data_IF_230538261126
#
_entry.id   IF_230538261126
#
_cell.length_a   1.000
_cell.length_b   1.000
_cell.length_c   1.000
_cell.angle_alpha   90.00
_cell.angle_beta   90.00
_cell.angle_gamma   90.00
#
_symmetry.space_group_name_H-M   'P 1'
#
loop_
_entity.id
_entity.type
_entity.pdbx_description
1 polymer ?
#
# COMPACT_ATOMS: atom_id res chain seq x y z
N UNK A 1 33.21 -3.23 0.10
CA UNK A 1 35.11 -3.34 -0.10
C UNK A 1 35.20 -4.35 -0.83
N UNK A 2 34.96 -5.46 -0.95
CA UNK A 2 35.22 -6.62 -1.80
C UNK A 2 34.48 -6.03 -3.28
N UNK A 3 33.56 -5.76 -3.25
CA UNK A 3 32.42 -5.03 -4.16
C UNK A 3 32.69 -4.11 -4.99
N UNK A 4 33.42 -3.18 -3.79
CA UNK A 4 34.09 -1.97 -4.19
C UNK A 4 35.11 -1.95 -4.99
N UNK A 5 35.66 -3.13 -4.72
CA UNK A 5 37.21 -3.02 -5.51
C UNK A 5 36.81 -4.62 -6.70
N UNK A 6 35.77 -5.06 -6.66
CA UNK A 6 35.26 -5.95 -7.85
C UNK A 6 34.77 -4.86 -8.75
N UNK A 7 33.82 -3.86 -8.82
CA UNK A 7 33.30 -2.75 -9.38
C UNK A 7 34.51 -2.04 -10.30
N UNK A 8 35.30 -1.45 -9.54
CA UNK A 8 36.76 -0.64 -9.91
C UNK A 8 37.32 -1.68 -10.62
N UNK A 9 37.73 -3.02 -10.88
CA UNK A 9 38.11 -3.75 -11.96
C UNK A 9 37.33 -3.96 -13.19
N UNK A 10 35.56 -4.10 -12.74
CA UNK A 10 34.78 -4.07 -14.00
C UNK A 10 34.22 -3.48 -14.80
N UNK A 11 34.94 -2.23 -14.39
CA UNK A 11 34.94 -0.73 -15.37
C UNK A 11 35.56 -1.05 -16.65
N UNK A 12 36.67 -2.07 -16.67
CA UNK A 12 37.16 -2.36 -18.06
C UNK A 12 36.58 -3.55 -18.64
N UNK A 13 35.65 -4.30 -17.97
CA UNK A 13 34.94 -5.31 -19.50
C UNK A 13 33.59 -5.07 -19.28
N UNK A 14 33.91 -3.57 -19.69
CA UNK A 14 32.40 -2.94 -19.97
C UNK A 14 31.22 -2.95 -20.43
N UNK A 15 31.57 -4.14 -21.58
CA UNK A 15 30.50 -4.95 -22.58
C UNK A 15 30.02 -6.09 -22.21
N UNK A 16 30.14 -6.62 -21.22
CA UNK A 16 29.98 -7.94 -21.14
C UNK A 16 28.21 -8.34 -20.79
N UNK A 17 27.49 -9.10 -21.26
CA UNK A 17 26.45 -9.58 -20.36
C UNK A 17 26.18 -9.55 -18.82
N UNK A 18 27.37 -10.93 -18.85
CA UNK A 18 27.56 -11.13 -17.08
C UNK A 18 27.88 -9.72 -16.32
N UNK A 19 28.46 -8.56 -16.92
CA UNK A 19 28.49 -7.06 -16.52
C UNK A 19 27.08 -6.77 -16.08
N UNK A 20 25.99 -6.77 -16.95
CA UNK A 20 24.73 -6.28 -16.70
C UNK A 20 24.10 -6.98 -15.95
N UNK A 21 24.14 -8.33 -15.89
CA UNK A 21 23.44 -9.25 -14.85
C UNK A 21 23.97 -8.77 -13.55
N UNK A 22 25.45 -8.62 -12.99
CA UNK A 22 25.90 -8.63 -11.69
C UNK A 22 25.19 -7.20 -11.29
N UNK A 23 25.23 -5.96 -12.08
CA UNK A 23 25.12 -4.57 -11.46
C UNK A 23 23.33 -4.56 -11.49
N UNK A 24 22.63 -5.43 -12.17
CA UNK A 24 21.11 -5.54 -11.89
C UNK A 24 20.79 -6.22 -11.00
N UNK A 25 21.49 -7.84 -10.53
CA UNK A 25 21.35 -8.07 -9.04
C UNK A 25 21.80 -7.07 -7.77
N UNK A 26 22.64 -6.48 -8.44
CA UNK A 26 22.96 -5.21 -7.20
C UNK A 26 21.59 -4.63 -6.96
N UNK A 27 21.02 -3.95 -8.30
CA UNK A 27 20.41 -2.84 -8.36
C UNK A 27 19.25 -3.65 -7.83
N UNK A 28 19.07 -4.43 -7.85
CA UNK A 28 17.73 -5.12 -7.26
C UNK A 28 17.85 -5.23 -5.78
N UNK A 29 18.70 -5.98 -5.13
CA UNK A 29 19.17 -6.08 -3.58
C UNK A 29 19.19 -4.89 -3.20
N UNK A 30 19.49 -3.55 -3.59
CA UNK A 30 19.85 -2.22 -2.99
C UNK A 30 18.16 -1.35 -3.03
N UNK A 31 17.50 -1.97 -4.41
CA UNK A 31 16.26 -0.88 -4.42
C UNK A 31 15.37 -1.78 -3.60
N UNK A 32 15.16 -3.15 -3.34
CA UNK A 32 14.26 -3.88 -2.30
C UNK A 32 14.65 -3.31 -0.94
N UNK A 33 16.01 -2.90 -0.45
CA UNK A 33 16.05 -2.79 0.99
C UNK A 33 16.21 -1.02 1.00
N UNK A 34 16.01 -0.36 0.39
CA UNK A 34 15.45 1.34 0.10
C UNK A 34 14.43 0.95 0.22
N UNK A 35 13.37 -0.04 -0.36
CA UNK A 35 11.68 0.19 -0.30
C UNK A 35 11.12 0.06 0.90
N UNK A 36 11.88 -1.02 1.57
CA UNK A 36 11.33 -2.05 3.15
C UNK A 36 12.30 -0.59 3.90
N UNK A 37 11.94 -0.30 4.89
CA UNK A 37 12.70 -0.03 6.21
C UNK A 37 13.08 -1.52 6.27
N UNK A 38 14.10 -1.57 5.95
CA UNK A 38 15.55 -2.51 6.00
C UNK A 38 15.56 -2.31 7.70
N UNK A 39 15.53 -3.57 8.67
CA UNK A 39 16.00 -3.74 9.96
C UNK A 39 17.75 -2.83 10.46
N UNK A 40 17.73 -1.92 10.52
CA UNK A 40 19.38 -1.44 10.24
C UNK A 40 20.04 -2.56 11.22
N UNK A 41 19.43 -3.41 11.73
CA UNK A 41 20.32 -4.59 12.51
C UNK A 41 20.62 -5.08 11.60
N UNK A 42 19.95 -6.19 10.78
CA UNK A 42 20.37 -6.90 9.15
C UNK A 42 21.48 -5.90 8.50
N UNK A 43 21.44 -4.79 8.37
CA UNK A 43 22.11 -4.28 7.17
C UNK A 43 23.57 -3.86 8.22
N UNK A 44 23.55 -3.79 9.17
CA UNK A 44 24.56 -3.86 10.48
C UNK A 44 25.72 -4.91 10.65
N UNK A 45 24.53 -6.40 10.82
CA UNK A 45 24.94 -7.67 10.55
C UNK A 45 26.14 -8.24 9.14
N UNK A 46 25.49 -7.53 8.17
CA UNK A 46 25.97 -7.97 7.11
C UNK A 46 27.07 -7.05 6.84
N UNK A 47 27.14 -5.88 6.92
CA UNK A 47 28.07 -4.86 6.59
C UNK A 47 28.66 -3.95 7.91
N UNK A 48 29.20 -4.94 8.57
CA UNK A 48 30.20 -4.25 9.59
C UNK A 48 31.40 -3.53 9.43
N UNK A 49 30.70 -2.44 9.04
CA UNK A 49 31.92 -1.05 8.67
C UNK A 49 31.04 -0.40 7.82
N UNK A 50 30.12 0.76 8.19
CA UNK A 50 30.58 2.06 7.98
C UNK A 50 29.69 2.24 6.81
N UNK A 51 28.55 1.88 6.41
CA UNK A 51 27.87 2.74 5.59
C UNK A 51 27.04 3.52 5.85
N UNK A 52 26.82 4.46 5.71
CA UNK A 52 25.83 5.49 6.17
C UNK A 52 24.80 5.02 5.27
N UNK A 53 23.67 5.50 5.55
CA UNK A 53 22.29 5.48 4.36
C UNK A 53 22.73 6.15 3.13
N UNK A 54 23.69 7.51 3.32
CA UNK A 54 23.57 8.23 2.31
C UNK A 54 24.92 7.60 1.15
N UNK A 55 26.02 6.04 1.34
CA UNK A 55 26.43 5.54 0.60
C UNK A 55 26.04 4.41 -0.04
N UNK A 56 24.64 4.02 0.29
CA UNK A 56 24.02 3.49 -0.30
C UNK A 56 23.00 3.57 -1.21
N UNK A 57 22.55 4.92 -0.92
CA UNK A 57 21.70 5.81 -2.25
C UNK A 57 22.42 6.23 -3.13
N UNK A 58 23.57 6.67 -2.66
CA UNK A 58 25.00 6.82 -4.00
C UNK A 58 25.22 5.99 -4.89
N UNK A 59 25.65 4.83 -4.22
CA UNK A 59 25.32 3.22 -4.89
C UNK A 59 24.26 3.04 -5.78
N UNK A 60 23.51 2.80 -5.21
CA UNK A 60 22.37 2.86 -6.36
C UNK A 60 21.87 3.96 -7.53
N UNK A 61 22.27 5.33 -6.93
CA UNK A 61 22.39 5.79 -8.09
C UNK A 61 23.10 5.74 -9.12
N UNK A 62 24.55 5.24 -8.45
CA UNK A 62 25.60 5.18 -9.89
C UNK A 62 25.02 4.04 -10.49
N UNK A 63 25.17 3.00 -9.86
CA UNK A 63 24.94 1.74 -11.18
C UNK A 63 23.33 1.68 -11.70
N UNK A 64 22.32 2.28 -11.08
CA UNK A 64 20.92 2.93 -11.84
C UNK A 64 21.37 3.75 -12.73
N UNK A 65 22.35 4.57 -13.13
CA UNK A 65 22.92 5.89 -14.25
C UNK A 65 23.42 5.08 -14.99
N UNK A 66 24.32 4.07 -14.84
CA UNK A 66 25.56 3.39 -15.60
C UNK A 66 24.58 2.23 -16.23
N UNK A 67 23.48 1.54 -15.26
CA UNK A 67 22.54 0.62 -15.93
C UNK A 67 22.10 1.48 -17.47
N UNK A 68 21.30 2.67 -17.30
CA UNK A 68 20.43 3.39 -17.96
C UNK A 68 21.52 3.68 -19.42
N UNK A 69 23.05 3.83 -19.34
CA UNK A 69 23.73 4.10 -20.12
C UNK A 69 24.20 2.42 -21.19
N UNK A 70 23.28 1.49 -20.37
CA UNK A 70 23.87 0.34 -21.19
C UNK A 70 22.79 -0.36 -21.88
N UNK A 71 21.25 0.22 -21.75
CA UNK A 71 19.79 -0.15 -22.02
C UNK A 71 20.51 -0.68 -23.76
N UNK A 72 20.42 0.21 -24.67
CA UNK A 72 20.90 -0.41 -25.23
C UNK A 72 21.56 -1.92 -25.74
N UNK A 73 22.20 -2.47 -25.16
CA UNK A 73 22.68 -3.75 -24.45
C UNK A 73 22.06 -4.65 -23.94
N UNK A 74 21.13 -4.38 -23.15
CA UNK A 74 20.29 -5.45 -22.76
C UNK A 74 19.45 -6.60 -23.72
N UNK A 75 19.64 -7.84 -23.15
CA UNK A 75 18.41 -8.81 -24.02
C UNK A 75 16.83 -8.54 -22.81
N UNK A 76 15.97 -8.99 -23.75
CA UNK A 76 14.69 -8.51 -22.89
C UNK A 76 14.39 -8.70 -21.50
N UNK A 77 14.63 -9.67 -21.07
CA UNK A 77 15.18 -10.20 -19.69
C UNK A 77 15.73 -9.22 -19.11
N UNK A 78 16.81 -8.66 -19.25
CA UNK A 78 17.77 -8.05 -18.80
C UNK A 78 16.90 -6.66 -18.17
N UNK A 79 16.56 -6.39 -19.41
CA UNK A 79 15.39 -5.27 -19.62
C UNK A 79 14.30 -4.99 -18.62
N UNK A 80 13.53 -6.38 -18.31
CA UNK A 80 12.73 -6.15 -17.28
C UNK A 80 13.28 -6.13 -15.80
N UNK A 81 14.24 -7.04 -15.92
CA UNK A 81 14.92 -6.24 -14.14
C UNK A 81 15.17 -5.23 -14.17
N UNK A 82 15.88 -4.45 -14.86
CA UNK A 82 15.88 -3.02 -15.07
C UNK A 82 14.68 -2.13 -14.60
N UNK A 83 13.69 -2.31 -15.63
CA UNK A 83 12.73 -1.84 -15.51
C UNK A 83 12.07 -2.44 -13.53
N UNK A 84 12.35 -3.38 -13.62
CA UNK A 84 11.69 -3.58 -11.83
C UNK A 84 12.30 -2.65 -10.83
N UNK A 85 13.62 -2.05 -10.94
CA UNK A 85 14.61 -1.21 -10.71
C UNK A 85 14.14 -0.02 -10.72
N UNK A 86 13.61 0.13 -11.71
CA UNK A 86 13.41 1.91 -11.83
C UNK A 86 12.17 2.29 -11.35
N UNK A 87 10.96 1.02 -11.36
CA UNK A 87 9.54 1.04 -10.59
C UNK A 87 9.51 1.08 -9.22
N UNK A 88 10.69 0.59 -8.51
CA UNK A 88 11.16 1.21 -6.89
C UNK A 88 11.50 2.16 -6.34
N UNK A 89 12.10 3.31 -7.89
CA UNK A 89 12.96 3.94 -7.25
C UNK A 89 11.98 4.93 -7.86
N UNK A 90 10.85 5.24 -9.07
CA UNK A 90 9.90 5.79 -9.20
C UNK A 90 9.06 6.29 -8.57
N UNK A 91 8.45 8.07 -7.69
CA UNK A 91 7.30 7.79 -6.49
C UNK A 91 6.24 8.11 -7.55
N UNK A 92 6.24 8.93 -9.01
CA UNK A 92 4.72 9.26 -9.55
C UNK A 92 4.43 7.73 -10.03
N UNK A 93 2.87 7.44 -9.23
CA UNK A 93 2.25 6.10 -9.69
C UNK A 93 1.95 5.91 -11.12
N UNK A 94 2.00 7.20 -11.88
CA UNK A 94 1.37 6.58 -13.73
C UNK A 94 3.00 6.35 -14.19
N UNK A 95 4.31 7.10 -14.02
CA UNK A 95 4.90 6.22 -14.70
C UNK A 95 5.93 4.96 -13.92
N UNK A 96 5.12 4.76 -12.59
CA UNK A 96 5.70 3.30 -12.12
C UNK A 96 4.73 2.31 -12.95
N UNK A 97 3.78 2.60 -13.41
CA UNK A 97 2.88 1.63 -13.83
C UNK A 97 3.87 1.23 -15.27
N UNK A 98 4.30 2.59 -15.86
CA UNK A 98 4.90 2.06 -17.23
C UNK A 98 5.94 1.17 -17.20
N UNK A 99 6.57 1.54 -16.37
CA UNK A 99 7.58 0.66 -15.91
C UNK A 99 7.31 -0.77 -15.49
N UNK A 100 5.97 -1.31 -14.72
CA UNK A 100 5.32 -2.57 -14.18
C UNK A 100 4.83 -3.41 -15.98
N UNK A 101 4.32 -2.35 -16.23
CA UNK A 101 4.39 -2.72 -17.96
C UNK A 101 5.41 -3.39 -18.78
N UNK A 102 6.44 -2.87 -18.62
CA UNK A 102 7.69 -3.24 -18.88
C UNK A 102 8.53 -4.49 -18.36
N UNK A 103 8.40 -4.41 -16.72
CA UNK A 103 8.41 -5.62 -16.34
C UNK A 103 7.61 -6.82 -16.37
N UNK A 104 6.12 -6.96 -16.89
CA UNK A 104 5.34 -7.71 -17.68
C UNK A 104 5.54 -8.23 -18.61
N UNK A 105 6.18 -7.34 -19.60
CA UNK A 105 6.46 -7.97 -21.10
C UNK A 105 7.67 -8.71 -21.26
N UNK A 106 8.81 -8.52 -20.40
CA UNK A 106 9.90 -9.35 -20.40
C UNK A 106 9.71 -10.55 -19.27
N UNK A 107 8.84 -10.20 -18.63
CA UNK A 107 8.92 -11.30 -17.36
C UNK A 107 7.46 -11.68 -17.21
N UNK A 108 7.04 -12.84 -18.19
CA UNK A 108 5.93 -13.61 -18.48
C UNK A 108 5.57 -14.25 -16.98
N UNK A 109 5.56 -13.87 -16.21
CA UNK A 109 5.85 -14.96 -14.55
C UNK A 109 4.71 -14.22 -13.52
N UNK A 110 4.60 -14.90 -12.71
CA UNK A 110 4.21 -14.46 -11.18
C UNK A 110 4.35 -12.57 -10.59
N UNK A 111 5.86 -13.33 -11.22
CA UNK A 111 6.66 -11.47 -11.14
C UNK A 111 6.39 -10.70 -11.68
N UNK A 112 6.68 -10.69 -12.57
CA UNK A 112 5.75 -9.73 -13.55
C UNK A 112 4.66 -9.01 -13.73
N UNK A 113 3.79 -10.47 -13.26
CA UNK A 113 2.30 -10.17 -13.21
C UNK A 113 2.07 -9.40 -11.95
N UNK A 114 2.64 -9.70 -10.60
CA UNK A 114 2.77 -9.17 -9.07
C UNK A 114 3.35 -7.37 -9.37
N UNK A 115 4.64 -7.16 -10.06
CA UNK A 115 4.33 -5.80 -10.54
C UNK A 115 3.24 -4.87 -10.89
N UNK A 116 2.34 -5.51 -12.21
CA UNK A 116 1.13 -5.31 -12.48
C UNK A 116 -0.06 -4.93 -11.22
N UNK A 117 -0.25 -6.40 -10.79
CA UNK A 117 -1.50 -5.93 -9.61
C UNK A 117 -0.91 -4.78 -8.58
N UNK A 118 0.54 -4.36 -8.60
CA UNK A 118 0.56 -3.52 -7.56
C UNK A 118 0.29 -1.67 -8.06
N UNK A 119 0.45 -2.23 -9.44
CA UNK A 119 0.17 -0.87 -10.26
C UNK A 119 -1.15 -0.67 -10.40
N UNK A 120 -2.20 -1.77 -10.38
CA UNK A 120 -3.49 -1.47 -10.63
C UNK A 120 -3.67 -1.26 -8.83
N UNK A 121 -4.05 -1.64 -8.27
CA UNK A 121 -3.80 -1.22 -6.40
C UNK A 121 -3.70 0.43 -6.42
N UNK A 122 -2.41 0.67 -6.68
CA UNK A 122 -1.96 1.61 -6.37
C UNK A 122 -3.15 2.91 -7.09
N UNK A 123 -3.46 2.45 -8.30
CA UNK A 123 -4.40 3.20 -9.09
C UNK A 123 -5.81 3.37 -8.73
N UNK A 124 -5.84 2.32 -7.51
CA UNK A 124 -7.72 1.88 -7.52
C UNK A 124 -8.05 1.07 -8.70
N UNK A 125 -7.54 0.27 -9.66
CA UNK A 125 -8.34 -0.34 -10.69
C UNK A 125 -8.39 -1.67 -9.90
N UNK A 126 -8.99 -1.93 -9.30
CA UNK A 126 -9.25 -3.27 -8.24
C UNK A 126 -10.16 -3.98 -9.34
N UNK A 127 -10.98 -4.35 -10.30
CA UNK A 127 -11.02 -5.07 -11.38
C UNK A 127 -10.31 -5.58 -12.29
N UNK A 128 -8.83 -4.83 -12.91
CA UNK A 128 -8.08 -5.62 -13.33
C UNK A 128 -7.63 -6.29 -12.58
N UNK A 129 -7.23 -5.98 -11.25
CA UNK A 129 -6.70 -7.39 -10.39
C UNK A 129 -7.37 -8.35 -10.52
N UNK A 130 -8.95 -8.21 -10.21
CA UNK A 130 -9.97 -9.65 -10.71
C UNK A 130 -9.33 -10.27 -11.32
N UNK A 131 -9.95 -9.46 -12.62
CA UNK A 131 -9.42 -10.31 -13.98
C UNK A 131 -8.68 -10.95 -14.13
N UNK A 132 -7.38 -10.82 -13.05
CA UNK A 132 -5.98 -11.60 -13.48
C UNK A 132 -5.70 -12.67 -12.91
N UNK A 133 -7.29 -13.30 -12.08
CA UNK A 133 -7.15 -14.34 -11.31
C UNK A 133 -6.78 -15.86 -12.01
N UNK A 134 -7.55 -15.77 -12.88
CA UNK A 134 -7.23 -17.18 -13.73
C UNK A 134 -5.90 -17.69 -14.04
N UNK A 135 -5.83 -16.30 -14.99
CA UNK A 135 -3.74 -16.25 -15.38
C UNK A 135 -2.98 -16.18 -14.21
N UNK A 136 -3.32 -15.85 -13.18
CA UNK A 136 -2.06 -15.53 -12.39
C UNK A 136 -2.33 -17.24 -11.47
N UNK A 137 -2.99 -17.01 -10.78
CA UNK A 137 -3.29 -18.51 -10.16
C UNK A 137 -3.02 -19.75 -11.34
N UNK A 138 -2.76 -19.87 -12.63
CA UNK A 138 -2.31 -20.88 -13.73
C UNK A 138 -1.08 -20.92 -13.53
N UNK A 139 -0.45 -19.78 -13.60
CA UNK A 139 1.40 -19.35 -13.78
C UNK A 139 1.90 -19.99 -12.06
N UNK A 140 1.37 -19.48 -10.90
CA UNK A 140 1.68 -19.70 -9.38
C UNK A 140 1.90 -20.86 -9.55
N UNK A 141 0.83 -21.42 -9.58
CA UNK A 141 0.83 -23.41 -9.40
C UNK A 141 1.63 -23.75 -11.10
N UNK A 142 1.99 -23.60 -12.13
CA UNK A 142 2.90 -23.80 -13.10
C UNK A 142 4.34 -23.54 -12.38
N UNK A 143 4.53 -22.67 -11.48
CA UNK A 143 6.12 -22.07 -10.91
C UNK A 143 5.90 -23.27 -9.56
N UNK A 144 5.32 -23.61 -9.26
CA UNK A 144 5.15 -23.96 -7.75
C UNK A 144 5.34 -23.07 -7.14
N UNK A 145 4.91 -21.69 -6.97
CA UNK A 145 5.24 -20.22 -6.34
C UNK A 145 4.33 -20.44 -5.60
N UNK A 146 3.61 -20.96 -4.06
CA UNK A 146 2.75 -21.10 -3.10
C UNK A 146 2.89 -19.55 -2.24
N UNK A 147 3.90 -18.67 -2.67
CA UNK A 147 4.02 -17.53 -1.92
C UNK A 147 3.74 -16.54 -2.54
N UNK A 148 3.57 -16.47 -3.80
CA UNK A 148 3.09 -15.34 -4.63
C UNK A 148 1.39 -16.02 -4.95
N UNK A 149 0.99 -17.41 -5.27
CA UNK A 149 -0.37 -17.63 -5.04
C UNK A 149 -1.07 -16.52 -3.46
N UNK A 150 -0.41 -17.05 -2.40
CA UNK A 150 -1.08 -16.34 -1.22
C UNK A 150 -1.32 -14.76 -0.92
N UNK A 151 0.24 -14.13 -1.90
CA UNK A 151 0.27 -13.11 -2.24
C UNK A 151 -0.66 -12.04 -2.91
N UNK A 152 -1.29 -12.97 -3.81
CA UNK A 152 -2.35 -12.45 -4.89
C UNK A 152 -3.18 -12.52 -3.90
N UNK A 153 -3.62 -13.47 -3.75
CA UNK A 153 -5.01 -13.60 -2.94
C UNK A 153 -5.13 -12.81 -1.86
N UNK A 154 -3.94 -12.30 -1.02
CA UNK A 154 -3.97 -10.75 0.05
C UNK A 154 -4.43 -9.65 -0.67
N UNK A 155 -3.14 -9.65 -1.87
CA UNK A 155 -4.02 -7.98 -2.63
C UNK A 155 -5.22 -7.89 -3.10
N UNK A 156 -5.88 -9.60 -3.65
CA UNK A 156 -7.53 -9.57 -4.63
C UNK A 156 -8.45 -9.04 -3.07
N UNK A 157 -7.98 -9.83 -1.75
CA UNK A 157 -9.05 -9.67 -0.73
C UNK A 157 -8.54 -7.93 -0.35
N UNK A 158 -7.66 -7.25 -0.23
CA UNK A 158 -7.36 -5.90 -0.19
C UNK A 158 -8.09 -4.97 -1.06
N UNK A 159 -8.23 -5.42 -2.32
CA UNK A 159 -9.08 -4.96 -3.45
C UNK A 159 -10.04 -5.17 -3.10
N UNK A 160 -10.83 -5.53 -2.88
CA UNK A 160 -12.33 -5.99 -2.39
C UNK A 160 -12.74 -5.46 -1.11
N UNK A 161 -11.45 -5.29 0.17
CA UNK A 161 -11.88 -4.20 0.91
C UNK A 161 -11.88 -2.83 0.76
N UNK A 162 -11.32 -2.49 0.06
CA UNK A 162 -10.92 -1.03 -0.43
C UNK A 162 -12.47 -0.78 -1.30
N UNK A 163 -13.32 -1.61 -1.21
CA UNK A 163 -14.78 -1.01 -1.94
C UNK A 163 -15.96 -1.41 -1.18
N UNK A 164 -15.95 -2.37 0.25
CA UNK A 164 -16.46 -2.77 1.12
C UNK A 164 -17.40 -3.95 0.66
N UNK A 165 -16.04 -4.95 0.03
CA UNK A 165 -17.54 -6.38 -0.30
C UNK A 165 -16.63 -7.31 0.59
N UNK A 166 -17.26 -7.23 1.94
CA UNK A 166 -16.84 -7.97 3.28
C UNK A 166 -16.44 -9.50 2.99
N UNK A 167 -17.79 -9.62 2.43
CA UNK A 167 -18.21 -11.42 1.84
C UNK A 167 -16.88 -12.01 0.84
N UNK A 168 -16.38 -11.50 -0.21
CA UNK A 168 -15.70 -11.26 -1.46
C UNK A 168 -14.17 -11.24 -0.41
N UNK A 169 -13.79 -10.00 -0.07
CA UNK A 169 -12.78 -9.64 1.29
C UNK A 169 -12.23 -10.77 1.62
N UNK A 170 -13.39 -11.24 2.51
CA UNK A 170 -13.17 -13.18 3.74
C UNK A 170 -12.43 -14.04 2.55
N UNK A 171 -13.21 -14.19 1.42
CA UNK A 171 -13.13 -15.55 1.03
C UNK A 171 -11.47 -15.72 0.52
N UNK A 172 -11.06 -14.64 -0.35
CA UNK A 172 -9.92 -14.02 -0.32
C UNK A 172 -9.04 -14.43 0.57
N UNK A 173 -8.74 -13.60 2.36
CA UNK A 173 -8.25 -14.04 2.98
C UNK A 173 -7.96 -14.70 3.96
N UNK A 174 -9.41 -15.53 3.85
CA UNK A 174 -8.86 -16.98 4.09
C UNK A 174 -8.22 -17.95 3.10
N UNK A 175 -8.42 -17.57 1.84
CA UNK A 175 -7.26 -18.59 1.09
C UNK A 175 -5.97 -18.35 1.38
N UNK A 176 -5.63 -16.79 1.90
CA UNK A 176 -4.07 -16.13 2.17
C UNK A 176 -3.61 -17.58 3.06
N UNK A 177 -5.00 -16.79 4.34
CA UNK A 177 -4.25 -17.90 5.97
C UNK A 177 -4.10 -19.30 5.94
N UNK A 178 -5.19 -19.84 4.95
CA UNK A 178 -5.03 -21.25 4.82
C UNK A 178 -3.55 -21.82 3.76
N UNK A 179 -3.08 -21.06 3.23
CA UNK A 179 -1.65 -21.24 2.83
C UNK A 179 -0.86 -20.94 3.43
N UNK A 180 -0.87 -19.76 4.29
CA UNK A 180 0.20 -19.25 4.95
C UNK A 180 0.13 -19.62 6.41
N UNK A 181 -1.00 -19.35 7.25
CA UNK A 181 -1.00 -19.89 8.55
C UNK A 181 0.14 -20.90 9.54
N UNK A 182 0.59 -21.98 8.74
CA UNK A 182 1.54 -22.59 9.15
C UNK A 182 3.31 -22.54 8.77
N UNK A 183 3.36 -21.41 8.18
CA UNK A 183 4.43 -20.90 7.42
C UNK A 183 5.05 -19.70 8.61
N UNK A 184 6.50 -19.72 8.13
CA UNK A 184 7.18 -18.26 8.50
C UNK A 184 6.85 -16.86 7.82
N UNK A 185 6.25 -16.52 6.73
CA UNK A 185 5.69 -15.98 6.31
C UNK A 185 4.43 -15.03 6.55
N UNK A 186 3.67 -16.57 7.25
CA UNK A 186 1.94 -15.55 8.31
C UNK A 186 2.23 -14.64 8.81
N UNK A 187 3.66 -14.28 9.31
CA UNK A 187 3.43 -13.27 10.49
C UNK A 187 3.68 -11.73 9.94
N UNK A 188 4.52 -11.80 8.59
CA UNK A 188 4.19 -10.97 7.86
C UNK A 188 2.60 -10.20 7.12
N UNK A 189 2.00 -11.16 6.89
CA UNK A 189 0.43 -11.32 6.44
C UNK A 189 -0.68 -11.10 7.68
N UNK A 190 -0.29 -11.08 8.34
CA UNK A 190 -1.30 -11.43 10.09
C UNK A 190 -1.86 -10.40 10.30
N UNK A 191 -0.95 -9.28 10.51
CA UNK A 191 -1.60 -8.01 10.81
C UNK A 191 -2.33 -6.97 9.70
N UNK A 192 -1.95 -7.04 8.82
CA UNK A 192 -2.39 -6.55 7.89
C UNK A 192 -3.71 -6.59 7.48
N UNK A 193 -3.85 -8.64 7.54
CA UNK A 193 -5.30 -9.43 7.10
C UNK A 193 -6.26 -8.62 8.17
N UNK A 194 -5.84 -9.02 9.25
CA UNK A 194 -6.64 -8.59 10.19
C UNK A 194 -7.19 -7.09 10.73
N UNK A 195 -6.54 -5.94 10.11
CA UNK A 195 -6.25 -4.52 9.89
C UNK A 195 -7.50 -4.29 8.63
N UNK A 196 -7.08 -4.72 7.55
CA UNK A 196 -8.10 -4.45 7.02
C UNK A 196 -9.39 -5.36 6.72
N UNK A 197 -9.32 -6.94 7.41
CA UNK A 197 -10.84 -7.12 8.06
C UNK A 197 -11.68 -5.94 9.19
N UNK A 198 -11.21 -5.56 9.86
CA UNK A 198 -11.42 -5.26 10.70
C UNK A 198 -12.03 -3.37 10.02
N UNK A 199 -10.89 -2.99 9.32
CA UNK A 199 -11.48 -1.88 8.78
C UNK A 199 -12.87 -1.85 8.20
N UNK A 200 -12.96 -3.10 6.76
CA UNK A 200 -13.91 -3.14 6.47
C UNK A 200 -15.46 -3.65 6.83
N UNK A 201 -15.05 -4.44 8.33
CA UNK A 201 -16.34 -4.85 8.87
C UNK A 201 -17.02 -3.69 9.17
N UNK A 202 -16.04 -2.63 10.18
CA UNK A 202 -16.37 -1.23 10.69
C UNK A 202 -17.39 -0.58 9.77
N UNK A 203 -16.77 -0.13 8.70
CA UNK A 203 -17.19 0.32 7.02
C UNK A 203 -18.24 -0.56 6.57
N UNK A 204 -19.21 -1.91 6.75
CA UNK A 204 -19.77 -2.26 6.28
C UNK A 204 -21.33 -2.59 7.80
N UNK A 205 -20.50 -2.09 9.19
CA UNK A 205 -21.72 -2.01 10.21
C UNK A 205 -21.97 -2.95 10.86
N UNK A 206 -20.53 -4.13 10.63
CA UNK A 206 -20.43 -5.61 11.28
C UNK A 206 -19.13 -5.19 12.85
N UNK A 207 -19.73 -4.39 14.20
CA UNK A 207 -18.84 -3.86 15.02
C UNK A 207 -18.19 -4.31 15.66
N UNK A 208 -19.23 -5.84 15.90
CA UNK A 208 -18.28 -6.82 16.51
C UNK A 208 -16.94 -7.37 16.01
N UNK A 209 -17.26 -8.56 14.62
CA UNK A 209 -16.44 -9.10 13.90
C UNK A 209 -15.17 -7.88 13.99
N UNK A 210 -15.73 -6.25 13.83
CA UNK A 210 -14.60 -5.42 13.48
C UNK A 210 -13.94 -5.07 14.81
N UNK A 211 -14.27 -5.16 15.84
CA UNK A 211 -13.20 -5.40 17.26
C UNK A 211 -12.78 -6.17 17.60
N UNK A 212 -12.97 -7.44 16.74
CA UNK A 212 -12.21 -8.62 17.27
C UNK A 212 -10.95 -8.71 16.37
N UNK A 213 -11.33 -8.30 15.33
CA UNK A 213 -10.36 -8.48 14.41
C UNK A 213 -9.29 -7.28 14.74
N UNK A 214 -9.72 -6.07 15.07
CA UNK A 214 -8.93 -4.88 15.15
C UNK A 214 -8.09 -5.06 16.61
N UNK A 215 -8.30 -5.93 17.28
CA UNK A 215 -7.87 -6.76 19.08
C UNK A 215 -6.69 -7.43 18.55
N UNK A 216 -6.77 -8.15 17.51
CA UNK A 216 -5.79 -9.07 16.86
C UNK A 216 -4.60 -7.90 16.40
N UNK A 217 -4.95 -7.45 15.84
CA UNK A 217 -3.54 -6.33 15.75
C UNK A 217 -2.53 -5.78 16.60
N UNK A 218 -1.57 -5.97 16.47
CA UNK A 218 -0.53 -5.94 17.69
C UNK A 218 -0.04 -4.32 17.32
N UNK A 219 0.34 -3.90 16.21
CA UNK A 219 0.52 -2.34 16.40
C UNK A 219 -0.26 -1.13 16.98
N UNK A 220 0.40 -0.13 17.73
CA UNK A 220 0.03 1.08 18.22
C UNK A 220 0.21 2.43 17.24
N UNK A 221 0.16 1.97 15.66
CA UNK A 221 0.29 3.30 14.65
C UNK A 221 -1.35 4.48 14.52
N UNK A 222 -0.76 5.40 14.32
CA UNK A 222 -1.95 6.04 13.75
C UNK A 222 -3.27 5.70 13.20
N UNK A 223 -3.24 4.50 12.37
CA UNK A 223 -4.73 3.98 11.46
C UNK A 223 -5.33 3.16 12.08
N UNK A 224 -4.38 2.44 13.04
CA UNK A 224 -5.14 1.35 14.42
C UNK A 224 -5.96 1.95 15.05
N UNK A 225 -5.11 2.96 15.84
CA UNK A 225 -5.55 3.86 16.58
C UNK A 225 -7.10 4.71 16.00
N UNK A 226 -7.10 5.22 15.27
CA UNK A 226 -8.31 5.86 14.32
C UNK A 226 -8.85 4.62 14.38
N UNK A 227 -9.34 3.77 13.78
CA UNK A 227 -10.56 2.65 13.68
C UNK A 227 -11.04 2.28 14.89
N UNK A 228 -9.89 2.19 15.68
CA UNK A 228 -10.38 1.96 17.13
C UNK A 228 -11.45 2.92 18.08
N UNK A 229 -10.59 3.93 17.72
CA UNK A 229 -11.45 5.25 18.42
C UNK A 229 -12.58 5.71 17.47
N UNK A 230 -13.10 5.49 16.41
CA UNK A 230 -14.41 5.54 15.71
C UNK A 230 -15.24 4.41 15.92
N UNK A 231 -14.71 2.76 16.18
CA UNK A 231 -15.61 2.05 16.13
C UNK A 231 -16.53 2.22 17.98
N UNK A 232 -15.34 2.51 18.46
CA UNK A 232 -16.04 2.81 19.88
C UNK A 232 -16.84 4.12 20.14
N UNK A 233 -16.82 4.80 19.35
CA UNK A 233 -17.31 6.17 18.87
C UNK A 233 -18.92 5.76 18.73
N UNK A 234 -19.21 4.48 17.24
CA UNK A 234 -19.83 4.23 17.43
C UNK A 234 -20.39 3.10 17.89
N UNK A 235 -20.26 2.93 19.03
CA UNK A 235 -20.60 1.66 19.76
C UNK A 235 -20.90 2.33 20.98
N UNK A 236 -20.86 3.54 21.36
CA UNK A 236 -21.02 4.49 22.10
C UNK A 236 -20.07 4.74 23.71
N UNK A 237 -18.89 3.57 23.37
CA UNK A 237 -18.29 3.36 24.44
C UNK A 237 -17.14 4.81 24.61
N UNK A 238 -17.45 5.93 25.05
CA UNK A 238 -16.72 7.42 24.90
C UNK A 238 -15.28 6.80 25.33
N UNK A 239 -15.21 6.53 26.62
CA UNK A 239 -13.95 6.64 27.70
C UNK A 239 -12.64 5.43 26.43
N UNK A 240 -13.18 4.89 25.59
CA UNK A 240 -12.63 4.36 25.19
C UNK A 240 -11.87 4.68 23.93
N UNK A 241 -13.02 5.48 23.57
CA UNK A 241 -12.65 6.10 21.99
C UNK A 241 -11.80 7.71 22.47
N UNK A 242 -12.17 8.44 23.76
CA UNK A 242 -11.20 9.13 24.34
C UNK A 242 -9.81 8.80 24.88
N UNK A 243 -9.66 7.27 24.65
CA UNK A 243 -8.59 7.11 25.22
C UNK A 243 -7.71 6.57 23.85
N UNK A 244 -8.12 5.96 22.57
CA UNK A 244 -7.64 5.95 21.26
C UNK A 244 -7.24 7.55 20.76
N UNK A 245 -8.00 8.10 20.56
CA UNK A 245 -7.81 9.46 20.91
C UNK A 245 -6.55 10.42 21.34
N UNK A 246 -6.44 10.32 22.78
CA UNK A 246 -5.20 10.66 23.43
C UNK A 246 -3.90 9.87 22.32
N UNK A 247 -3.88 8.71 22.18
CA UNK A 247 -3.12 8.17 21.89
C UNK A 247 -2.71 8.69 20.51
N UNK A 248 -3.71 8.92 19.34
CA UNK A 248 -3.45 9.60 18.51
C UNK A 248 -2.89 11.11 18.30
N UNK A 249 -3.36 12.02 18.94
CA UNK A 249 -2.78 12.96 19.41
C UNK A 249 -1.32 13.44 19.93
N UNK A 250 -1.07 11.97 20.72
CA UNK A 250 0.66 12.47 21.07
C UNK A 250 1.02 11.69 19.68
N UNK A 251 1.01 10.77 18.86
CA UNK A 251 1.76 10.22 17.67
C UNK A 251 1.58 11.14 17.50
N UNK A 252 0.36 12.62 16.14
CA UNK A 252 0.50 13.29 15.95
C UNK A 252 1.68 14.49 16.21
N UNK A 253 2.24 14.57 17.47
CA UNK A 253 3.22 15.32 17.66
C UNK A 253 5.02 15.20 17.71
N UNK A 254 4.96 13.70 16.66
CA UNK A 254 5.75 13.26 16.59
C UNK A 254 6.58 13.86 15.38
N UNK A 255 7.42 13.62 15.57
CA UNK A 255 8.58 14.24 14.19
C UNK A 255 8.12 13.78 12.60
N UNK A 256 8.26 12.31 12.84
CA UNK A 256 7.74 11.86 11.68
C UNK A 256 6.39 11.63 11.15
N UNK A 257 5.34 12.42 11.54
CA UNK A 257 4.54 12.64 11.61
C UNK A 257 3.88 14.10 11.26
N UNK A 258 5.01 15.19 10.56
CA UNK A 258 5.11 16.43 10.67
C UNK A 258 4.89 16.37 9.12
N UNK A 259 3.43 17.26 8.39
CA UNK A 259 3.39 17.10 7.05
C UNK A 259 2.07 16.35 6.96
N UNK A 260 1.75 15.24 7.60
CA UNK A 260 0.68 14.11 7.43
C UNK A 260 -0.57 14.64 7.50
N UNK A 261 -1.10 15.32 6.61
CA UNK A 261 -2.51 16.32 6.70
C UNK A 261 -3.81 15.59 6.50
N UNK A 262 -3.85 14.05 5.54
CA UNK A 262 -4.51 13.82 6.31
C UNK A 262 -5.05 12.79 7.34
N UNK A 263 -3.84 12.70 8.00
CA UNK A 263 -4.26 11.78 9.76
C UNK A 263 -4.38 12.82 10.64
N UNK A 264 -3.75 14.43 10.21
CA UNK A 264 -4.55 15.25 11.36
C UNK A 264 -5.62 15.66 10.93
N UNK A 265 -6.10 15.54 9.95
CA UNK A 265 -8.11 16.27 9.25
C UNK A 265 -8.88 14.56 9.88
N UNK A 266 -7.98 13.82 9.66
CA UNK A 266 -8.89 12.34 10.50
C UNK A 266 -8.54 12.23 11.93
N UNK A 267 -8.17 13.13 12.69
CA UNK A 267 -8.25 12.99 14.09
C UNK A 267 -9.21 14.07 14.40
N UNK A 268 -8.90 15.13 13.76
CA UNK A 268 -9.96 16.86 13.63
C UNK A 268 -11.19 16.14 13.53
N UNK A 269 -11.99 14.90 12.50
CA UNK A 269 -12.94 14.86 12.60
C UNK A 269 -13.84 13.79 13.54
N UNK A 270 -12.94 12.97 13.79
CA UNK A 270 -13.24 12.13 15.36
C UNK A 270 -13.24 12.63 16.22
N UNK A 271 -13.10 14.16 16.72
CA UNK A 271 -13.02 14.75 17.78
C UNK A 271 -14.32 15.95 17.64
N UNK A 272 -15.01 15.39 16.05
CA UNK A 272 -15.82 16.77 15.83
C UNK A 272 -17.38 15.55 15.90
N UNK A 273 -16.96 14.33 15.75
CA UNK A 273 -17.82 13.58 15.44
C UNK A 273 -18.53 13.22 16.96
N UNK A 274 -17.74 13.51 18.33
CA UNK A 274 -18.26 13.67 19.72
C UNK A 274 -19.18 14.37 19.79
N UNK A 275 -19.47 15.50 19.10
CA UNK A 275 -20.89 16.46 19.37
C UNK A 275 -21.94 15.39 18.60
N UNK A 276 -23.22 15.75 18.83
CA UNK A 276 -24.14 15.70 18.78
C UNK A 276 -24.27 16.26 17.44
N UNK A 277 -25.05 15.63 16.69
CA UNK A 277 -25.51 16.08 15.17
C UNK A 277 -24.52 16.71 14.04
N UNK A 278 -23.10 16.60 14.40
CA UNK A 278 -22.02 16.99 14.13
C UNK A 278 -21.78 17.28 12.53
N UNK A 279 -22.91 16.41 11.62
CA UNK A 279 -23.13 16.28 10.03
C UNK A 279 -23.73 17.29 9.78
N UNK A 280 -24.82 18.25 10.65
CA UNK A 280 -25.28 19.14 10.38
C UNK A 280 -24.61 20.92 10.86
N UNK A 281 -23.12 20.32 11.29
CA UNK A 281 -21.99 21.84 11.47
C UNK A 281 -21.54 22.10 10.19
N UNK A 282 -21.76 23.62 10.01
CA UNK A 282 -21.50 24.43 8.50
C UNK A 282 -19.46 23.49 8.82
N UNK A 283 -18.95 23.93 10.22
CA UNK A 283 -17.44 23.78 10.36
C UNK A 283 -17.29 21.90 9.94
N UNK A 284 -17.60 21.21 10.10
CA UNK A 284 -17.38 20.25 9.93
C UNK A 284 -17.48 19.57 8.78
N UNK A 285 -18.65 20.19 7.78
CA UNK A 285 -18.35 20.26 6.65
C UNK A 285 -16.97 20.99 5.43
N UNK A 286 -16.56 21.95 6.04
CA UNK A 286 -15.16 22.61 5.70
C UNK A 286 -14.16 21.64 6.43
N UNK A 287 -14.06 20.78 7.41
CA UNK A 287 -13.50 19.91 7.56
C UNK A 287 -13.29 18.86 6.43
N UNK A 288 -14.26 18.15 6.32
CA UNK A 288 -14.19 16.85 5.49
C UNK A 288 -14.15 17.32 3.79
N UNK A 289 -14.54 18.30 3.52
CA UNK A 289 -13.72 18.87 2.22
C UNK A 289 -12.55 19.48 1.63
N UNK A 290 -11.89 19.64 3.24
CA UNK A 290 -10.29 19.49 3.82
C UNK A 290 -9.63 17.90 3.39
N UNK A 291 -10.25 16.94 4.16
CA UNK A 291 -9.98 15.58 4.39
C UNK A 291 -10.23 14.99 2.96
N UNK A 292 -11.01 15.50 2.36
CA UNK A 292 -11.22 15.00 0.75
C UNK A 292 -10.29 15.10 0.07
N UNK A 293 -9.65 16.60 0.12
CA UNK A 293 -8.49 17.12 -1.21
C UNK A 293 -7.38 16.30 -0.29
N UNK A 294 -7.27 16.17 0.82
CA UNK A 294 -6.13 15.71 1.00
C UNK A 294 -5.98 14.25 1.21
N UNK A 295 -6.69 12.70 0.98
CA UNK A 295 -6.98 11.75 0.52
C UNK A 295 -6.94 11.74 -0.72
N UNK A 296 -7.60 12.92 -1.24
CA UNK A 296 -7.27 12.74 -3.35
C UNK A 296 -5.45 12.80 -3.42
N UNK A 297 -5.20 14.12 -2.74
CA UNK A 297 -3.61 14.15 -2.70
C UNK A 297 -3.28 13.01 -2.37
N UNK A 298 -3.12 11.96 -1.57
CA UNK A 298 -2.15 11.30 -1.13
C UNK A 298 -2.87 9.68 -1.82
N UNK A 299 -3.33 9.64 -2.73
CA UNK A 299 -4.30 8.49 -3.31
C UNK A 299 -4.72 7.81 -2.33
N UNK A 300 -4.95 8.34 -1.26
CA UNK A 300 -5.42 7.13 -0.20
C UNK A 300 -7.41 6.72 -0.39
N UNK A 301 -7.33 6.41 -1.41
CA UNK A 301 -9.19 6.05 -1.74
C UNK A 301 -9.24 5.31 -1.30
N UNK A 302 -9.04 4.00 -0.45
CA UNK A 302 -9.78 3.18 0.18
C UNK A 302 -9.99 3.93 1.48
N UNK A 303 -9.82 5.13 2.07
CA UNK A 303 -10.59 5.84 3.45
C UNK A 303 -11.16 6.70 2.38
N UNK A 304 -11.04 7.52 1.30
CA UNK A 304 -11.96 7.99 0.89
C UNK A 304 -13.48 7.26 0.80
N UNK A 305 -13.40 5.92 0.50
CA UNK A 305 -14.45 5.09 0.44
C UNK A 305 -15.12 4.95 1.79
N UNK A 306 -14.16 4.18 2.40
CA UNK A 306 -14.96 4.13 3.99
C UNK A 306 -15.66 5.44 4.64
N UNK A 307 -14.72 7.25 4.35
CA UNK A 307 -15.93 8.20 5.00
C UNK A 307 -16.90 8.39 3.94
N UNK A 308 -17.20 7.63 2.71
CA UNK A 308 -18.73 7.95 1.76
C UNK A 308 -19.68 8.26 2.59
N UNK A 309 -20.24 7.36 3.36
CA UNK A 309 -21.88 7.49 4.23
C UNK A 309 -21.54 8.73 4.87
N UNK A 310 -20.65 9.14 5.74
CA UNK A 310 -20.71 10.60 6.42
C UNK A 310 -20.56 11.75 5.70
N UNK A 311 -19.80 11.62 4.41
CA UNK A 311 -19.61 12.65 3.94
C UNK A 311 -21.30 13.26 2.88
N UNK A 312 -21.58 12.08 2.00
CA UNK A 312 -22.91 12.33 1.87
C UNK A 312 -23.91 12.99 2.40
N UNK A 313 -23.83 12.11 3.88
CA UNK A 313 -24.84 12.86 5.14
C UNK A 313 -24.38 14.32 5.20
N UNK A 314 -23.48 14.86 5.45
CA UNK A 314 -23.06 16.11 5.58
C UNK A 314 -23.42 16.82 4.49
N UNK A 315 -23.11 16.69 3.09
CA UNK A 315 -23.86 17.19 2.15
C UNK A 315 -25.23 17.86 1.91
N UNK A 316 -26.21 16.22 2.51
CA UNK A 316 -27.59 16.60 2.49
C UNK A 316 -28.13 17.26 3.03
N UNK A 317 -27.52 16.74 4.73
CA UNK A 317 -27.98 17.69 6.04
C UNK A 317 -27.77 19.42 5.46
N UNK A 318 -26.81 19.86 4.90
CA UNK A 318 -26.46 21.08 4.67
C UNK A 318 -26.73 21.07 3.05
N UNK A 319 -27.52 20.57 2.49
CA UNK A 319 -28.51 21.11 1.19
C UNK A 319 -27.94 21.49 0.05
N UNK A 320 -26.61 20.52 0.27
CA UNK A 320 -25.73 20.89 -0.91
C UNK A 320 -25.57 19.46 -1.87
N UNK A 321 -26.62 19.47 -2.02
CA UNK A 321 -27.45 18.12 -3.05
C UNK A 321 -26.17 17.65 -4.71
N UNK A 322 -25.73 19.42 -4.93
CA UNK A 322 -25.33 18.78 -6.13
C UNK A 322 -23.90 18.70 -6.03
N UNK A 323 -23.09 19.05 -4.78
CA UNK A 323 -21.34 18.25 -4.36
C UNK A 323 -22.02 16.91 -3.91
N UNK A 324 -22.78 16.80 -3.67
CA UNK A 324 -23.19 14.94 -2.80
C UNK A 324 -23.05 14.28 -4.21
N UNK A 325 -23.80 14.57 -5.44
CA UNK A 325 -24.38 14.00 -6.60
C UNK A 325 -22.66 13.93 -7.60
N UNK A 326 -21.98 15.01 -7.42
CA UNK A 326 -20.50 14.54 -7.89
C UNK A 326 -19.58 14.09 -7.22
N UNK A 327 -19.19 13.70 -6.04
CA UNK A 327 -18.81 13.08 -5.15
C UNK A 327 -19.45 11.71 -5.34
N UNK A 328 -20.52 11.57 -5.57
CA UNK A 328 -20.84 9.54 -5.29
C UNK A 328 -20.55 9.52 -6.71
N UNK A 329 -20.41 10.37 -7.86
CA UNK A 329 -20.78 9.76 -9.10
C UNK A 329 -19.12 9.50 -9.15
N UNK A 330 -18.31 10.75 -8.53
CA UNK A 330 -16.59 10.54 -8.56
C UNK A 330 -16.02 9.27 -7.82
N UNK A 331 -16.75 8.87 -6.98
CA UNK A 331 -16.50 7.63 -5.89
C UNK A 331 -16.88 6.63 -7.09
N UNK A 332 -18.02 6.51 -7.74
CA UNK A 332 -18.77 5.51 -8.09
C UNK A 332 -17.78 5.39 -10.02
N UNK A 333 -17.37 6.27 -10.16
CA UNK A 333 -16.52 6.63 -11.28
C UNK A 333 -15.41 5.60 -11.34
N UNK A 334 -14.99 5.70 -10.39
CA UNK A 334 -13.78 4.78 -9.55
C UNK A 334 -14.16 3.25 -9.61
N UNK A 335 -14.89 2.99 -8.93
CA UNK A 335 -15.53 1.52 -8.67
C UNK A 335 -16.53 0.97 -10.07
N UNK A 336 -17.28 1.77 -10.48
CA UNK A 336 -17.45 1.27 -12.16
C UNK A 336 -16.67 0.97 -13.09
N UNK A 337 -15.71 1.54 -13.13
CA UNK A 337 -14.63 0.93 -13.99
C UNK A 337 -14.13 -0.78 -13.61
N UNK A 338 -15.06 -1.15 -12.38
CA UNK A 338 -15.10 -2.59 -11.75
C UNK A 338 -15.71 -3.09 -12.31
N UNK A 339 -17.10 -2.79 -12.94
CA UNK A 339 -18.26 -3.62 -13.26
C UNK A 339 -18.82 -4.52 -14.13
N UNK A 340 -17.51 -3.99 -15.62
CA UNK A 340 -18.08 -4.94 -16.43
C UNK A 340 -16.34 -5.56 -17.21
#
# INVERSE_FOLDING_TARGET
>A
TVWKKLAGKWDRLLMSPLTIDIRLVSAIYYSESAWKEVDESFIESLMKKEADGNDIQNFLNENVSTLAQLEDCMDEKQYAYYSLVCSRLTKDPAEKMEWYQKVQHGLQNTLGMSCLISGYYEQAEYDAIHRMENRFVTAALEEGNVYALADYYFMNGSAYACVDMDEMMTVYYERTRRLLQNTGWWKEYEQGLYYNMGATYLAVGRYEEALDCLNRVRSEDFLLCHKKAWLHLLLGNTREADHYLAIMKQLLSRKDMKGKMAERLMYEELCMEQKQDFTADPAYLDLIERLIRALIKEKSFGFLYQYKNVILEAYTRQRKYKKALEFSEQISAKTRKSTF
#
